data_IF_923639742310
#
_entry.id   IF_923639742310
#
_cell.length_a   1.000
_cell.length_b   1.000
_cell.length_c   1.000
_cell.angle_alpha   90.00
_cell.angle_beta   90.00
_cell.angle_gamma   90.00
#
_symmetry.space_group_name_H-M   'P 1'
#
loop_
_entity.id
_entity.type
_entity.pdbx_description
1 polymer ?
#
# COMPACT_ATOMS: atom_id res chain seq x y z
N UNK A 1 -47.47 -52.01 37.27
CA UNK A 1 -47.47 -50.64 37.96
C UNK A 1 -46.16 -49.74 38.43
N UNK A 2 -45.82 -48.65 38.34
CA UNK A 2 -44.87 -47.92 39.21
C UNK A 2 -43.60 -48.73 38.85
N UNK A 3 -42.46 -47.88 38.62
CA UNK A 3 -41.54 -46.69 38.56
C UNK A 3 -41.09 -46.80 39.67
N UNK A 4 -39.34 -46.79 39.26
CA UNK A 4 -38.66 -46.11 40.43
C UNK A 4 -37.56 -45.61 38.89
N UNK A 5 -37.47 -43.92 38.90
CA UNK A 5 -36.97 -43.11 38.06
C UNK A 5 -35.34 -43.12 39.19
N UNK A 6 -34.44 -43.75 38.85
CA UNK A 6 -33.08 -43.30 38.81
C UNK A 6 -32.34 -42.56 37.84
N UNK A 7 -32.56 -41.14 38.10
CA UNK A 7 -31.53 -39.95 36.80
C UNK A 7 -30.08 -40.13 38.05
N UNK A 8 -29.36 -40.39 37.32
CA UNK A 8 -27.73 -40.03 36.90
C UNK A 8 -27.97 -39.59 35.67
N UNK A 9 -27.55 -38.56 35.56
CA UNK A 9 -27.03 -37.61 34.48
C UNK A 9 -25.33 -37.79 34.70
N UNK A 10 -24.98 -39.19 34.19
CA UNK A 10 -23.40 -39.67 34.07
C UNK A 10 -23.07 -39.87 32.83
N UNK A 11 -22.35 -39.29 31.78
CA UNK A 11 -22.41 -39.68 30.68
C UNK A 11 -22.25 -39.09 29.30
N UNK A 12 -22.96 -37.14 29.61
CA UNK A 12 -22.26 -36.47 28.54
C UNK A 12 -20.70 -37.37 28.17
N UNK A 13 -21.35 -37.81 27.01
CA UNK A 13 -20.12 -38.64 26.37
C UNK A 13 -18.99 -37.28 26.10
N UNK A 14 -18.02 -37.65 27.01
CA UNK A 14 -16.64 -36.60 26.85
C UNK A 14 -15.85 -37.18 25.73
N UNK A 15 -16.12 -36.79 24.40
CA UNK A 15 -15.98 -37.65 23.36
C UNK A 15 -14.99 -35.92 22.72
N UNK A 16 -14.83 -35.51 24.01
CA UNK A 16 -13.69 -34.08 23.59
C UNK A 16 -12.65 -33.99 22.35
N UNK A 17 -13.63 -33.36 22.00
CA UNK A 17 -13.55 -32.32 20.86
C UNK A 17 -12.10 -31.77 21.30
N UNK A 18 -11.08 -32.34 21.38
CA UNK A 18 -9.81 -31.79 21.22
C UNK A 18 -10.00 -30.42 20.25
N UNK A 19 -10.52 -28.96 20.55
CA UNK A 19 -9.89 -28.03 19.59
C UNK A 19 -8.62 -27.74 19.92
N UNK A 20 -8.00 -28.41 18.91
CA UNK A 20 -6.50 -28.27 17.72
C UNK A 20 -7.10 -26.54 18.19
N UNK A 21 -6.88 -25.69 18.73
CA UNK A 21 -6.08 -24.11 18.30
C UNK A 21 -5.07 -24.73 17.19
N UNK A 22 -5.01 -24.50 15.83
CA UNK A 22 -4.96 -24.39 14.69
C UNK A 22 -4.02 -22.68 15.39
N UNK A 23 -3.18 -22.63 15.49
CA UNK A 23 -2.23 -21.59 15.45
C UNK A 23 -2.21 -21.29 13.77
N UNK A 24 -3.18 -20.78 13.30
CA UNK A 24 -3.00 -20.14 11.92
C UNK A 24 -2.04 -18.59 12.29
N UNK A 25 -0.89 -18.84 12.28
CA UNK A 25 0.26 -18.09 11.99
C UNK A 25 -0.12 -17.41 10.63
N UNK A 26 -1.05 -16.67 10.31
CA UNK A 26 -0.59 -15.58 9.10
C UNK A 26 0.12 -15.03 9.05
N UNK A 27 1.19 -15.60 8.53
CA UNK A 27 2.51 -15.01 7.72
C UNK A 27 2.64 -13.91 6.97
N UNK A 28 2.20 -12.79 7.45
CA UNK A 28 2.57 -11.66 6.42
C UNK A 28 3.36 -11.67 6.45
N UNK A 29 3.92 -11.90 5.00
CA UNK A 29 4.94 -11.74 4.42
C UNK A 29 5.71 -10.18 3.94
N UNK A 30 6.06 -9.54 4.81
CA UNK A 30 6.08 -8.10 4.62
C UNK A 30 7.06 -8.36 3.25
N UNK A 31 6.53 -7.38 2.98
CA UNK A 31 7.21 -6.83 1.41
C UNK A 31 7.47 -5.50 1.71
N UNK A 32 9.29 -5.54 1.36
CA UNK A 32 9.98 -4.52 1.50
C UNK A 32 10.52 -4.32 -0.11
N UNK A 33 10.84 -3.21 -0.22
CA UNK A 33 11.67 -2.37 -1.93
C UNK A 33 12.18 -1.12 -1.32
N UNK A 34 13.55 -1.61 -1.92
CA UNK A 34 14.76 -0.39 -1.70
C UNK A 34 14.39 -0.20 -2.78
N UNK A 35 14.61 1.04 -2.73
CA UNK A 35 15.02 2.25 -3.98
C UNK A 35 15.68 3.46 -3.84
N UNK A 36 16.53 3.95 -4.26
CA UNK A 36 17.78 4.97 -4.45
C UNK A 36 17.40 6.15 -4.98
N UNK A 37 17.58 7.01 -5.06
CA UNK A 37 18.10 7.93 -5.81
C UNK A 37 19.32 7.94 -6.96
N UNK A 38 18.59 8.19 -8.42
CA UNK A 38 19.89 8.44 -9.73
C UNK A 38 19.92 6.21 -9.65
N UNK A 39 19.69 5.68 -9.25
CA UNK A 39 19.81 4.33 -9.66
C UNK A 39 18.53 3.80 -10.09
N UNK A 40 18.56 3.21 -11.20
CA UNK A 40 17.69 2.27 -11.83
C UNK A 40 17.41 0.73 -11.55
N UNK A 41 18.17 0.18 -10.34
CA UNK A 41 18.23 -1.24 -9.25
C UNK A 41 17.32 -0.42 -8.64
N UNK A 42 16.46 -1.22 -8.18
CA UNK A 42 15.93 -1.52 -7.07
C UNK A 42 16.11 -2.75 -6.68
N UNK A 43 15.41 -3.19 -5.13
CA UNK A 43 15.53 -4.71 -4.32
C UNK A 43 14.58 -4.87 -3.90
N UNK A 44 13.78 -5.92 -4.36
CA UNK A 44 12.37 -6.24 -4.10
C UNK A 44 12.32 -7.68 -3.38
N UNK A 45 12.34 -7.66 -2.15
CA UNK A 45 12.47 -9.17 -1.19
C UNK A 45 13.98 -9.58 -1.38
N UNK A 46 14.62 -8.82 -1.32
CA UNK A 46 16.14 -9.64 -1.66
C UNK A 46 16.75 -9.37 -3.34
N UNK A 47 15.59 -9.77 -4.00
CA UNK A 47 15.96 -9.97 -5.50
C UNK A 47 15.73 -8.25 -6.17
N UNK A 48 17.13 -8.36 -6.85
CA UNK A 48 17.29 -6.80 -7.72
C UNK A 48 16.18 -6.94 -8.81
N UNK A 49 15.50 -5.89 -9.26
CA UNK A 49 14.78 -5.54 -10.51
C UNK A 49 14.96 -4.57 -11.06
N UNK A 50 15.29 -4.05 -12.20
CA UNK A 50 15.40 -2.85 -13.00
C UNK A 50 14.50 -1.78 -13.36
N UNK A 51 14.72 -0.81 -12.68
CA UNK A 51 13.16 0.35 -13.05
C UNK A 51 13.38 1.00 -14.89
N UNK A 52 12.35 1.09 -15.21
CA UNK A 52 12.61 1.89 -16.85
C UNK A 52 13.10 3.13 -16.39
N UNK A 53 12.56 4.12 -15.44
CA UNK A 53 13.35 5.39 -14.99
C UNK A 53 14.15 5.31 -13.73
N UNK A 54 14.71 6.02 -13.32
CA UNK A 54 15.32 5.89 -11.67
C UNK A 54 14.46 7.55 -11.34
N UNK A 55 14.38 6.81 -10.10
CA UNK A 55 13.72 8.19 -8.81
C UNK A 55 14.90 9.39 -8.86
N UNK A 56 14.50 10.25 -8.32
CA UNK A 56 15.03 11.85 -8.53
C UNK A 56 14.91 12.35 -7.38
N UNK A 57 15.07 13.08 -7.46
CA UNK A 57 14.81 14.54 -6.72
C UNK A 57 14.57 15.48 -6.86
N UNK A 58 12.89 16.02 -6.86
CA UNK A 58 12.27 17.19 -7.26
C UNK A 58 12.72 18.27 -6.69
N UNK A 59 12.46 19.57 -7.57
CA UNK A 59 12.96 20.77 -6.45
C UNK A 59 11.83 21.99 -7.14
N UNK A 60 11.87 22.77 -6.49
CA UNK A 60 12.90 23.20 -5.49
C UNK A 60 12.43 22.65 -4.03
N UNK A 61 11.43 21.17 -3.71
CA UNK A 61 11.03 21.04 -2.76
C UNK A 61 11.80 20.04 -2.31
N UNK A 62 12.94 19.26 -2.48
CA UNK A 62 14.14 18.26 -2.17
C UNK A 62 12.85 17.07 -1.96
N UNK A 63 12.21 16.76 -2.84
CA UNK A 63 11.41 15.51 -2.36
C UNK A 63 12.11 14.49 -3.21
N UNK A 64 12.09 13.09 -2.57
CA UNK A 64 12.49 11.99 -3.46
C UNK A 64 11.10 11.71 -4.40
N UNK A 65 10.97 11.62 -5.53
CA UNK A 65 10.06 11.12 -6.25
C UNK A 65 9.74 9.81 -6.92
N UNK A 66 9.33 8.98 -6.65
CA UNK A 66 9.75 7.43 -7.00
C UNK A 66 8.48 7.15 -7.79
N UNK A 67 8.54 6.64 -8.78
CA UNK A 67 7.57 5.71 -9.71
C UNK A 67 6.62 4.96 -9.29
N UNK A 68 5.35 5.41 -9.26
CA UNK A 68 4.56 5.03 -8.72
C UNK A 68 3.48 3.19 -8.97
N UNK A 69 3.61 2.96 -10.01
CA UNK A 69 3.33 2.10 -10.75
C UNK A 69 4.35 0.43 -10.17
N UNK A 70 5.39 1.18 -10.22
CA UNK A 70 6.37 0.15 -9.96
C UNK A 70 6.29 -0.10 -8.42
N UNK A 71 6.28 1.05 -7.70
CA UNK A 71 6.70 0.69 -6.39
C UNK A 71 5.45 0.13 -5.96
N UNK A 72 3.72 0.19 -6.50
CA UNK A 72 2.61 -0.26 -5.96
C UNK A 72 2.69 -1.96 -6.49
N UNK A 73 3.17 -2.27 -7.42
CA UNK A 73 3.28 -3.55 -8.47
C UNK A 73 4.39 -4.38 -7.36
N UNK A 74 5.51 -3.71 -6.43
CA UNK A 74 6.60 -4.51 -5.94
C UNK A 74 5.53 -4.38 -4.89
N UNK A 75 4.97 -4.17 -4.28
CA UNK A 75 4.14 -3.76 -3.11
C UNK A 75 3.21 -5.21 -2.64
N UNK A 76 2.67 -5.71 -4.08
CA UNK A 76 1.73 -6.50 -4.18
C UNK A 76 0.37 -5.85 -4.97
N UNK A 77 0.15 -4.69 -5.45
CA UNK A 77 -0.84 -4.68 -6.07
C UNK A 77 -0.94 -4.91 -7.39
N UNK A 78 -2.14 -5.67 -7.53
CA UNK A 78 -2.09 -5.56 -9.11
C UNK A 78 -1.97 -4.98 -10.70
N UNK A 79 -1.28 -4.90 -11.20
CA UNK A 79 -1.65 -3.95 -12.74
C UNK A 79 -2.80 -3.30 -13.07
N UNK A 80 -3.52 -4.46 -12.98
CA UNK A 80 -5.34 -4.20 -13.23
C UNK A 80 -5.93 -3.24 -12.41
N UNK A 81 -5.26 -3.14 -11.08
CA UNK A 81 -5.82 -2.44 -9.75
C UNK A 81 -5.27 -0.81 -10.14
N UNK A 82 -4.31 -0.72 -10.73
CA UNK A 82 -3.56 0.51 -11.16
C UNK A 82 -4.13 1.35 -12.60
N UNK A 83 -5.13 2.08 -12.71
CA UNK A 83 -5.49 2.57 -13.94
C UNK A 83 -4.90 4.40 -14.07
N UNK A 84 -4.79 4.46 -14.95
CA UNK A 84 -4.15 6.00 -15.29
C UNK A 84 -5.44 6.33 -16.74
N UNK A 85 -5.86 7.60 -16.39
CA UNK A 85 -6.72 8.31 -17.15
C UNK A 85 -5.96 9.46 -17.98
N UNK A 86 -6.12 9.13 -19.29
CA UNK A 86 -4.52 10.02 -20.14
C UNK A 86 -5.09 11.75 -20.17
N UNK A 87 -6.57 11.32 -20.19
CA UNK A 87 -7.32 13.10 -20.43
C UNK A 87 -7.21 13.53 -19.36
N UNK A 88 -7.82 12.93 -17.64
CA UNK A 88 -7.89 14.00 -16.65
C UNK A 88 -6.13 13.81 -15.90
N UNK A 89 -5.23 12.83 -16.49
CA UNK A 89 -3.86 12.92 -15.90
C UNK A 89 -3.90 12.19 -14.48
N UNK A 90 -4.57 11.88 -14.21
CA UNK A 90 -5.35 10.90 -12.64
C UNK A 90 -4.95 9.77 -13.15
N UNK A 91 -4.11 8.97 -11.87
CA UNK A 91 -3.87 7.81 -11.48
C UNK A 91 -5.12 7.36 -10.10
N UNK A 92 -5.34 6.33 -10.57
CA UNK A 92 -6.69 5.52 -9.23
C UNK A 92 -5.37 3.96 -9.16
N UNK A 93 -5.51 4.02 -7.56
CA UNK A 93 -4.51 2.73 -7.41
C UNK A 93 -5.95 2.18 -6.08
N UNK A 94 -6.46 0.68 -6.61
CA UNK A 94 -7.20 -0.06 -5.71
C UNK A 94 -6.36 -0.85 -4.97
N UNK A 95 -6.57 -0.57 -3.35
CA UNK A 95 -5.99 -1.66 -2.56
C UNK A 95 -6.49 -1.99 -1.78
N UNK A 96 -6.90 -2.72 -1.26
CA UNK A 96 -7.61 -3.58 0.45
C UNK A 96 -8.62 -2.79 0.65
N UNK A 97 -9.39 -2.38 -0.63
CA UNK A 97 -10.66 -2.00 -0.15
C UNK A 97 -10.79 -0.35 0.08
N UNK A 98 -9.48 0.18 -0.28
CA UNK A 98 -9.05 1.67 -0.71
C UNK A 98 -8.36 2.12 -1.90
N UNK A 99 -9.55 3.33 -2.56
CA UNK A 99 -9.43 3.93 -3.99
C UNK A 99 -7.91 5.06 -3.29
N UNK A 100 -7.19 5.06 -3.82
CA UNK A 100 -6.38 6.55 -3.99
C UNK A 100 -6.34 6.74 -5.04
N UNK A 101 -5.97 8.25 -4.75
CA UNK A 101 -5.60 8.79 -6.28
C UNK A 101 -4.94 9.69 -6.04
N UNK A 102 -4.17 9.84 -7.90
CA UNK A 102 -2.86 11.12 -7.95
C UNK A 102 -3.44 11.62 -8.77
N UNK A 103 -2.64 13.57 -9.04
CA UNK A 103 -3.28 13.96 -10.06
C UNK A 103 -2.36 14.74 -10.67
N UNK A 104 -1.61 14.25 -11.65
CA UNK A 104 0.15 14.80 -12.33
C UNK A 104 -0.44 16.13 -12.66
N UNK A 105 0.81 17.08 -11.78
CA UNK A 105 0.90 18.87 -12.00
C UNK A 105 0.07 19.18 -10.38
N UNK A 106 -0.49 18.57 -9.95
CA UNK A 106 -0.83 18.79 -8.48
C UNK A 106 -0.16 18.19 -7.03
N UNK A 107 -0.89 19.47 -6.15
CA UNK A 107 0.25 18.87 -4.54
C UNK A 107 -1.26 18.01 -4.12
N UNK A 108 -2.06 17.65 -4.75
CA UNK A 108 -3.09 16.64 -3.92
C UNK A 108 -3.66 15.46 -4.33
N UNK A 109 -3.13 14.67 -3.46
CA UNK A 109 -3.82 12.64 -3.76
C UNK A 109 -5.07 12.59 -2.66
N UNK A 110 -6.21 11.56 -3.49
CA UNK A 110 -7.68 11.38 -2.56
C UNK A 110 -7.32 10.14 -2.31
N UNK A 111 -7.68 9.90 -0.74
CA UNK A 111 -8.04 8.53 -0.33
C UNK A 111 -9.19 8.41 -0.36
N UNK A 112 -10.37 7.77 -0.88
CA UNK A 112 -11.64 6.90 -0.38
C UNK A 112 -12.50 8.63 -0.70
N UNK A 113 -11.76 9.62 -2.02
CA UNK A 113 -12.63 10.96 -2.21
C UNK A 113 -11.99 11.95 -0.94
N UNK A 114 -12.11 11.53 -0.07
CA UNK A 114 -10.84 12.77 0.78
C UNK A 114 -9.68 13.10 0.10
N UNK A 115 -9.65 14.39 0.38
CA UNK A 115 -8.48 15.32 -0.28
C UNK A 115 -7.58 15.71 0.75
N UNK A 116 -5.81 15.07 0.49
CA UNK A 116 -4.82 15.47 0.76
C UNK A 116 -3.62 15.77 0.45
N UNK A 117 -3.15 17.52 0.96
CA UNK A 117 -2.80 18.39 0.55
C UNK A 117 -0.91 17.26 0.48
N UNK A 118 -0.21 17.38 -0.42
CA UNK A 118 0.80 16.75 -0.17
C UNK A 118 2.02 18.16 -0.72
N UNK A 119 1.77 19.47 -0.02
CA UNK A 119 3.01 20.24 -0.31
C UNK A 119 3.91 19.90 0.70
N UNK A 120 5.15 20.40 0.81
CA UNK A 120 6.19 20.29 1.87
C UNK A 120 5.41 21.15 2.62
N UNK A 121 5.73 21.50 3.66
CA UNK A 121 5.57 22.28 4.87
C UNK A 121 7.17 22.62 5.64
N UNK A 122 7.81 23.37 5.54
CA UNK A 122 8.99 23.93 6.20
C UNK A 122 9.01 23.87 7.73
N UNK A 123 9.47 23.57 8.67
CA UNK A 123 9.22 23.42 10.10
C UNK A 123 9.62 24.52 10.78
N UNK A 124 10.51 25.16 10.38
CA UNK A 124 11.29 26.37 10.79
C UNK A 124 10.45 27.82 10.39
N UNK A 125 10.62 27.83 9.24
CA UNK A 125 9.71 29.14 8.72
C UNK A 125 8.28 28.90 8.19
N UNK A 126 7.84 27.51 8.73
CA UNK A 126 6.59 27.18 7.91
C UNK A 126 6.04 28.22 6.67
N UNK A 127 7.07 27.61 5.85
CA UNK A 127 7.14 28.10 4.14
C UNK A 127 6.41 26.60 3.49
N UNK A 128 5.82 26.91 2.64
CA UNK A 128 4.94 25.84 1.68
C UNK A 128 5.60 25.67 0.16
N UNK A 129 6.48 24.57 0.16
CA UNK A 129 6.64 24.09 -1.26
C UNK A 129 6.07 23.24 -1.88
N UNK A 130 5.70 23.69 -2.86
CA UNK A 130 4.90 23.00 -4.27
C UNK A 130 5.33 21.57 -4.40
N UNK A 131 4.74 20.31 -4.07
CA UNK A 131 5.14 19.39 -4.47
C UNK A 131 4.18 18.83 -5.45
N UNK A 132 4.44 18.52 -6.01
CA UNK A 132 3.41 17.91 -7.60
C UNK A 132 3.84 16.38 -8.12
N UNK A 133 3.01 15.85 -8.00
CA UNK A 133 2.75 14.30 -8.93
C UNK A 133 3.28 14.57 -10.19
N UNK A 134 4.40 14.08 -11.38
CA UNK A 134 4.72 14.35 -12.26
C UNK A 134 4.45 13.43 -13.36
N UNK A 135 4.49 13.43 -14.60
CA UNK A 135 4.57 12.58 -15.40
C UNK A 135 6.22 12.90 -16.34
N UNK A 136 6.57 11.81 -15.91
CA UNK A 136 7.98 11.72 -16.89
C UNK A 136 8.21 10.67 -17.66
N UNK A 137 8.39 10.68 -18.99
CA UNK A 137 8.58 9.64 -19.81
C UNK A 137 7.82 8.07 -19.96
N UNK A 138 6.34 8.75 -19.93
CA UNK A 138 5.34 8.00 -20.00
C UNK A 138 5.07 6.90 -18.16
N UNK A 139 6.16 7.75 -16.91
CA UNK A 139 6.16 6.90 -15.58
C UNK A 139 5.42 8.18 -14.97
N UNK A 140 4.34 7.87 -14.41
CA UNK A 140 3.87 8.51 -12.54
C UNK A 140 4.91 8.79 -12.08
N UNK A 141 5.04 9.68 -11.35
CA UNK A 141 6.47 9.75 -10.00
C UNK A 141 5.53 10.68 -8.93
N UNK A 142 5.61 10.16 -7.92
CA UNK A 142 4.71 10.64 -6.79
C UNK A 142 6.11 10.36 -5.57
N UNK A 143 5.92 11.89 -4.55
CA UNK A 143 6.60 12.05 -3.38
C UNK A 143 6.42 10.81 -2.78
N UNK A 144 7.95 10.85 -2.20
CA UNK A 144 8.00 10.01 -1.02
C UNK A 144 7.88 10.86 0.56
N UNK A 145 6.83 10.74 1.21
CA UNK A 145 6.65 11.23 2.32
C UNK A 145 6.52 10.58 3.90
#
# INVERSE_FOLDING_TARGET
MKKFIKILCSGVITTSILLNSINVFANVSERVVKISVNNKVANVNGENVTLNIAPYIQQPSESMMIPLRFVSTALGIEDNNIKFNPTTKEITINYKGKEIKFISGTSKMYINGEEFDITMKDIDTNERFPIYTEIKNGSTFIPLR
#
